data_IF_607767861750
#
_entry.id   IF_607767861750
#
_cell.length_a   1.000
_cell.length_b   1.000
_cell.length_c   1.000
_cell.angle_alpha   90.00
_cell.angle_beta   90.00
_cell.angle_gamma   90.00
#
_symmetry.space_group_name_H-M   'P 1'
#
loop_
_entity.id
_entity.type
_entity.pdbx_description
1 polymer ?
#
# COMPACT_ATOMS: atom_id res chain seq x y z
N UNK A 1 -34.58 -77.52 -30.08
CA UNK A 1 -35.88 -77.25 -29.94
C UNK A 1 -36.34 -76.50 -28.71
N UNK A 2 -37.33 -75.56 -28.40
CA UNK A 2 -37.72 -74.75 -27.22
C UNK A 2 -37.37 -74.19 -26.22
N UNK A 3 -37.11 -72.72 -26.57
CA UNK A 3 -38.00 -71.93 -25.84
C UNK A 3 -38.40 -72.09 -24.16
N UNK A 4 -38.16 -71.40 -22.96
CA UNK A 4 -38.70 -70.66 -22.00
C UNK A 4 -37.98 -69.46 -21.77
N UNK A 5 -38.16 -67.89 -21.81
CA UNK A 5 -39.30 -67.00 -20.88
C UNK A 5 -38.96 -66.55 -19.71
N UNK A 6 -38.28 -65.44 -19.92
CA UNK A 6 -38.90 -64.21 -18.56
C UNK A 6 -38.88 -64.70 -17.10
N UNK A 7 -37.99 -63.77 -16.15
CA UNK A 7 -38.82 -62.49 -15.77
C UNK A 7 -37.19 -61.79 -14.86
N UNK A 8 -36.55 -60.76 -14.79
CA UNK A 8 -36.87 -59.38 -14.00
C UNK A 8 -36.91 -59.67 -12.89
N UNK A 9 -35.78 -58.91 -12.53
CA UNK A 9 -35.67 -58.11 -11.10
C UNK A 9 -34.75 -57.01 -11.34
N UNK A 10 -35.11 -55.94 -11.66
CA UNK A 10 -34.59 -54.47 -11.60
C UNK A 10 -34.15 -54.46 -10.08
N UNK A 11 -32.88 -54.24 -10.41
CA UNK A 11 -31.92 -53.48 -8.78
C UNK A 11 -31.41 -51.75 -8.81
N UNK A 12 -32.25 -51.24 -8.94
CA UNK A 12 -31.82 -49.71 -9.21
C UNK A 12 -30.27 -49.31 -7.77
N UNK A 13 -29.41 -49.25 -8.13
CA UNK A 13 -28.57 -48.70 -6.91
C UNK A 13 -28.15 -46.87 -8.10
N UNK A 14 -29.11 -46.15 -7.89
CA UNK A 14 -29.08 -44.84 -8.83
C UNK A 14 -28.00 -44.70 -7.37
N UNK A 15 -26.50 -44.23 -7.19
CA UNK A 15 -25.25 -43.35 -6.64
C UNK A 15 -25.85 -42.34 -7.28
N UNK A 16 -26.60 -41.26 -6.41
CA UNK A 16 -26.28 -39.65 -6.52
C UNK A 16 -25.09 -39.31 -6.08
N UNK A 17 -23.74 -39.30 -7.00
CA UNK A 17 -23.02 -38.64 -7.01
C UNK A 17 -23.61 -37.04 -6.31
N UNK A 18 -23.84 -37.01 -5.53
CA UNK A 18 -23.39 -35.69 -4.49
C UNK A 18 -22.05 -35.04 -5.03
N UNK A 19 -21.75 -34.80 -5.93
CA UNK A 19 -20.37 -33.90 -6.05
C UNK A 19 -20.38 -33.05 -5.18
N UNK A 20 -19.92 -32.86 -4.10
CA UNK A 20 -19.97 -31.22 -3.35
C UNK A 20 -19.50 -30.15 -4.28
N UNK A 21 -20.26 -29.69 -4.71
CA UNK A 21 -20.20 -27.99 -5.79
C UNK A 21 -19.51 -27.43 -4.37
N UNK A 22 -18.18 -27.47 -4.29
CA UNK A 22 -17.33 -26.76 -3.56
C UNK A 22 -17.29 -25.41 -4.49
N UNK A 23 -18.60 -24.53 -5.06
CA UNK A 23 -18.79 -23.52 -5.04
C UNK A 23 -18.65 -23.11 -3.98
N UNK A 24 -16.92 -22.76 -3.41
CA UNK A 24 -16.44 -21.46 -3.04
C UNK A 24 -16.91 -20.47 -3.29
N UNK A 25 -17.98 -19.69 -2.54
CA UNK A 25 -18.22 -18.45 -3.20
C UNK A 25 -17.09 -17.37 -2.92
N UNK A 26 -16.16 -17.75 -3.88
CA UNK A 26 -15.46 -16.33 -3.76
C UNK A 26 -16.23 -15.61 -4.48
N UNK A 27 -17.33 -14.97 -3.97
CA UNK A 27 -17.72 -13.76 -4.70
C UNK A 27 -16.63 -12.70 -4.73
N UNK A 28 -15.96 -12.45 -6.26
CA UNK A 28 -15.17 -10.82 -5.70
C UNK A 28 -14.38 -10.83 -4.84
N UNK A 29 -12.96 -11.25 -5.21
CA UNK A 29 -11.49 -10.73 -4.74
C UNK A 29 -10.68 -11.53 -4.97
N UNK A 30 -9.69 -11.09 -6.32
CA UNK A 30 -8.49 -11.21 -6.97
C UNK A 30 -7.73 -12.21 -6.23
N UNK A 31 -7.79 -13.69 -6.31
CA UNK A 31 -6.83 -14.52 -5.53
C UNK A 31 -5.72 -14.34 -5.51
N UNK A 32 -5.28 -13.93 -4.06
CA UNK A 32 -3.55 -13.19 -4.03
C UNK A 32 -3.09 -12.26 -3.99
N UNK A 33 -4.03 -11.27 -4.68
CA UNK A 33 -3.92 -9.77 -4.59
C UNK A 33 -4.63 -8.97 -3.28
N UNK A 34 -3.72 -8.64 -2.57
CA UNK A 34 -4.28 -7.47 -1.46
C UNK A 34 -4.74 -6.59 -1.91
N UNK A 35 -4.15 -5.66 -3.07
CA UNK A 35 -5.55 -4.57 -4.00
C UNK A 35 -5.15 -4.98 -5.11
N UNK A 36 -6.24 -4.32 -6.55
CA UNK A 36 -6.03 -3.68 -7.42
C UNK A 36 -5.81 -2.67 -7.56
N UNK A 37 -5.19 -2.00 -8.44
CA UNK A 37 -4.95 -0.53 -8.57
C UNK A 37 -4.79 -0.34 -10.20
N UNK A 38 -5.55 0.26 -10.89
CA UNK A 38 -5.62 1.01 -12.78
C UNK A 38 -5.39 -0.79 -13.23
N UNK A 39 -6.37 -1.85 -12.66
CA UNK A 39 -5.62 -3.17 -13.15
C UNK A 39 -4.70 -4.06 -12.66
N UNK A 40 -3.85 -3.49 -12.35
CA UNK A 40 -2.69 -3.95 -12.15
C UNK A 40 -2.45 -4.28 -10.30
N UNK A 41 -2.28 -5.72 -10.25
CA UNK A 41 -2.04 -5.88 -8.67
C UNK A 41 -0.86 -5.52 -7.97
N UNK A 42 -1.70 -5.78 -6.45
CA UNK A 42 -0.49 -5.65 -5.54
C UNK A 42 -1.03 -6.83 -5.01
N UNK A 43 0.01 -7.92 -5.22
CA UNK A 43 0.27 -9.34 -4.77
C UNK A 43 0.41 -8.98 -3.48
N UNK A 44 0.34 -9.95 -2.42
CA UNK A 44 -0.27 -10.74 -1.00
C UNK A 44 1.64 -10.81 -0.73
N UNK A 45 1.95 -11.65 -1.55
CA UNK A 45 3.40 -11.71 -1.91
C UNK A 45 4.60 -10.33 -1.76
N UNK A 46 3.94 -9.16 -2.32
CA UNK A 46 4.65 -8.23 -2.72
C UNK A 46 3.92 -7.53 -1.05
N UNK A 47 2.94 -7.76 -0.55
CA UNK A 47 2.97 -7.07 0.61
C UNK A 47 3.33 -7.35 1.93
N UNK A 48 3.77 -8.72 2.06
CA UNK A 48 4.49 -9.24 2.51
C UNK A 48 6.11 -8.82 2.66
N UNK A 49 6.42 -9.29 1.65
CA UNK A 49 7.74 -8.70 1.52
C UNK A 49 8.13 -7.19 1.48
N UNK A 50 7.14 -6.52 1.22
CA UNK A 50 7.28 -4.60 1.64
C UNK A 50 7.28 -5.04 3.72
N UNK A 51 6.16 -5.16 4.12
CA UNK A 51 6.02 -5.50 5.94
C UNK A 51 7.48 -6.11 6.48
N UNK A 52 8.47 -7.14 5.10
CA UNK A 52 9.39 -7.67 5.73
C UNK A 52 10.48 -6.57 6.03
N UNK A 53 10.41 -6.04 5.48
CA UNK A 53 11.94 -4.95 4.57
C UNK A 53 11.32 -4.12 6.02
N UNK A 54 10.46 -3.35 6.70
CA UNK A 54 9.93 -2.74 7.75
C UNK A 54 10.59 -3.35 8.88
N UNK A 55 10.09 -4.40 9.25
CA UNK A 55 10.38 -5.43 10.54
C UNK A 55 11.90 -5.18 10.28
N UNK A 56 12.76 -5.73 9.46
CA UNK A 56 13.70 -6.12 9.77
C UNK A 56 14.71 -4.75 9.76
N UNK A 57 14.24 -3.42 9.20
CA UNK A 57 14.74 -2.51 9.40
C UNK A 57 14.66 -1.67 10.77
N UNK A 58 13.36 -2.40 11.30
CA UNK A 58 13.40 -1.70 12.76
C UNK A 58 13.82 -2.91 13.56
N UNK A 59 13.64 -4.19 13.77
CA UNK A 59 14.38 -4.87 14.35
C UNK A 59 15.92 -4.53 14.32
N UNK A 60 16.77 -4.34 13.55
CA UNK A 60 18.44 -3.44 12.90
C UNK A 60 18.65 -2.29 13.99
N UNK A 61 16.98 -1.58 14.21
CA UNK A 61 17.31 0.16 14.72
C UNK A 61 17.14 -0.07 15.80
N UNK A 62 17.01 -1.15 17.07
CA UNK A 62 16.71 -1.66 18.47
C UNK A 62 17.92 -2.21 19.02
N UNK A 63 18.00 -1.73 20.12
CA UNK A 63 19.46 -3.19 20.50
C UNK A 63 19.35 -4.50 21.09
N UNK A 64 17.90 -4.10 21.67
CA UNK A 64 17.89 -5.39 22.22
C UNK A 64 15.96 -5.87 22.05
N UNK A 65 15.84 -7.31 22.55
CA UNK A 65 14.76 -8.08 22.37
C UNK A 65 13.31 -7.26 22.81
N UNK A 66 13.75 -6.77 24.21
CA UNK A 66 12.59 -5.95 25.02
C UNK A 66 11.74 -4.78 23.91
N UNK A 67 13.08 -3.57 23.51
CA UNK A 67 12.40 -3.22 23.11
C UNK A 67 11.76 -3.62 21.82
N UNK A 68 12.25 -4.14 20.80
CA UNK A 68 11.63 -4.66 19.71
C UNK A 68 10.55 -5.02 19.82
N UNK A 69 9.62 -5.98 20.87
CA UNK A 69 8.76 -6.53 21.05
C UNK A 69 7.39 -5.01 21.31
N UNK A 70 7.94 -3.84 21.74
CA UNK A 70 7.77 -2.84 21.99
C UNK A 70 7.69 -2.25 20.40
N UNK A 71 8.06 -2.41 19.73
CA UNK A 71 8.02 -1.82 18.33
C UNK A 71 6.91 -2.73 17.16
N UNK A 72 6.59 -4.20 18.01
CA UNK A 72 5.91 -5.01 17.11
C UNK A 72 4.35 -4.62 17.74
N UNK A 73 4.29 -4.45 19.38
CA UNK A 73 3.16 -3.99 19.76
C UNK A 73 2.52 -2.58 19.35
N UNK A 74 3.13 -1.70 19.06
CA UNK A 74 3.04 -0.26 18.88
C UNK A 74 2.55 -0.53 17.15
N UNK A 75 2.59 -1.06 16.53
CA UNK A 75 3.01 -1.63 14.93
C UNK A 75 1.48 -2.39 14.32
N UNK A 76 0.55 -2.66 15.51
CA UNK A 76 -0.17 -3.71 14.98
C UNK A 76 -0.89 -3.49 13.28
N UNK A 77 -1.16 -2.47 13.14
CA UNK A 77 -1.57 -1.76 11.80
C UNK A 77 -0.64 -2.66 10.48
N UNK A 78 0.84 -2.49 11.00
CA UNK A 78 1.82 -2.38 9.74
C UNK A 78 1.00 -3.01 8.69
N UNK A 79 0.85 -4.15 8.03
CA UNK A 79 0.59 -4.95 7.31
C UNK A 79 -0.78 -3.76 6.48
N UNK A 80 -1.66 -3.47 7.36
CA UNK A 80 -2.86 -2.24 6.67
C UNK A 80 -2.60 -1.18 6.11
N UNK A 81 -1.17 -0.69 7.20
CA UNK A 81 -0.79 0.57 6.39
C UNK A 81 0.13 0.52 5.70
N UNK A 82 0.78 -0.75 5.41
CA UNK A 82 1.78 -0.83 3.78
C UNK A 82 1.09 -0.95 3.06
N UNK A 83 -0.13 -1.51 2.88
CA UNK A 83 -0.50 -1.55 1.93
C UNK A 83 -1.65 -0.52 1.43
N UNK A 84 -1.86 0.40 2.43
CA UNK A 84 -2.95 1.58 1.92
C UNK A 84 -1.54 2.66 1.39
N UNK A 85 -0.31 2.75 1.67
CA UNK A 85 1.23 3.28 1.50
C UNK A 85 0.90 2.87 0.30
N UNK A 86 1.39 1.83 -0.28
CA UNK A 86 1.62 0.94 -1.43
C UNK A 86 0.12 1.59 -2.68
N UNK A 87 -1.07 1.45 -2.53
CA UNK A 87 -2.22 2.27 -3.07
C UNK A 87 -2.07 3.49 -3.13
N UNK A 88 -1.66 4.62 -2.09
CA UNK A 88 -1.61 5.54 -2.25
C UNK A 88 -0.30 6.34 -3.33
N UNK A 89 0.76 5.58 -2.94
CA UNK A 89 1.84 5.57 -4.10
C UNK A 89 1.60 5.73 -5.74
N UNK A 90 0.74 4.85 -5.68
CA UNK A 90 0.07 4.13 -7.25
C UNK A 90 -1.18 5.35 -7.67
N UNK A 91 -1.95 6.59 -6.82
CA UNK A 91 -2.79 7.20 -6.76
C UNK A 91 -2.01 7.88 -7.18
N UNK A 92 -0.75 8.57 -6.24
CA UNK A 92 -0.01 9.92 -6.48
C UNK A 92 0.84 10.13 -7.86
N UNK A 93 1.41 9.05 -7.88
CA UNK A 93 2.02 8.82 -9.35
C UNK A 93 1.49 8.96 -10.44
N UNK A 94 -0.17 8.61 -10.54
CA UNK A 94 -0.68 9.08 -11.49
C UNK A 94 -1.60 10.06 -11.50
N UNK A 95 -1.97 10.88 -10.20
CA UNK A 95 -2.26 12.41 -10.24
C UNK A 95 -0.88 12.93 -10.61
N UNK A 96 0.19 12.81 -10.79
CA UNK A 96 1.76 13.43 -11.07
C UNK A 96 1.89 12.89 -12.62
N UNK A 97 1.40 11.97 -12.65
CA UNK A 97 1.38 11.71 -14.73
C UNK A 97 0.23 12.49 -15.50
N UNK A 98 -1.22 12.52 -14.71
CA UNK A 98 -2.36 13.84 -15.24
C UNK A 98 -1.55 14.83 -15.24
N UNK A 99 -0.48 15.79 -14.62
CA UNK A 99 -0.48 16.80 -14.21
C UNK A 99 0.85 17.11 -15.19
N UNK A 100 1.35 16.15 -15.81
CA UNK A 100 2.58 16.07 -16.68
C UNK A 100 3.98 16.42 -16.12
N UNK A 101 3.82 15.54 -14.30
CA UNK A 101 5.24 15.93 -13.63
C UNK A 101 6.23 15.01 -13.97
N UNK A 102 7.36 15.58 -14.06
CA UNK A 102 8.34 14.26 -14.19
C UNK A 102 9.48 15.18 -12.87
N UNK A 103 9.61 13.91 -12.59
CA UNK A 103 10.93 14.10 -11.49
C UNK A 103 12.12 13.04 -12.28
N UNK A 104 13.61 13.61 -12.15
CA UNK A 104 14.80 13.17 -11.97
C UNK A 104 15.77 12.53 -10.85
N UNK A 105 16.53 11.57 -11.60
CA UNK A 105 17.11 11.23 -10.05
C UNK A 105 17.98 12.67 -9.37
N UNK A 106 18.44 13.73 -10.29
CA UNK A 106 19.33 15.10 -9.80
C UNK A 106 18.09 15.30 -8.82
N UNK A 107 17.11 15.44 -8.73
CA UNK A 107 16.03 16.67 -7.69
C UNK A 107 16.12 15.30 -6.40
N UNK A 108 15.66 14.09 -6.77
CA UNK A 108 15.91 13.04 -5.62
C UNK A 108 16.90 13.22 -4.68
N UNK A 109 18.58 13.13 -5.16
CA UNK A 109 19.33 13.10 -5.11
C UNK A 109 19.57 14.05 -4.18
N UNK A 110 19.77 15.68 -4.79
CA UNK A 110 19.53 17.03 -4.20
C UNK A 110 18.86 17.03 -2.62
N UNK A 111 17.34 16.67 -2.48
CA UNK A 111 16.55 16.18 -1.78
C UNK A 111 17.00 15.44 -0.69
N UNK A 112 17.42 14.77 -0.95
CA UNK A 112 18.19 13.44 -0.07
C UNK A 112 19.31 13.67 0.68
N UNK A 113 20.37 14.72 -0.34
CA UNK A 113 21.31 15.84 0.37
C UNK A 113 20.60 16.75 1.70
N UNK A 114 19.99 17.15 1.25
CA UNK A 114 19.52 18.61 1.71
C UNK A 114 18.95 17.80 3.15
N UNK A 115 18.22 16.66 3.28
CA UNK A 115 17.50 15.52 4.36
C UNK A 115 18.59 14.85 5.11
N UNK A 116 19.66 14.57 4.09
CA UNK A 116 20.70 13.85 5.36
C UNK A 116 21.27 15.19 6.58
N UNK A 117 21.63 16.34 5.50
CA UNK A 117 22.54 17.38 6.20
C UNK A 117 21.49 18.17 7.51
N UNK A 118 20.27 17.63 7.57
CA UNK A 118 19.19 18.00 8.94
C UNK A 118 19.34 16.80 9.48
N UNK A 119 19.83 15.64 9.41
CA UNK A 119 18.93 14.17 10.10
C UNK A 119 20.77 13.79 10.47
N UNK A 120 21.62 14.49 10.02
CA UNK A 120 22.94 14.14 11.08
C UNK A 120 23.61 13.00 10.31
N UNK A 121 23.36 13.16 8.45
CA UNK A 121 23.92 11.92 7.65
C UNK A 121 22.81 10.85 7.52
N UNK A 122 23.22 10.03 6.61
CA UNK A 122 22.41 8.85 5.68
C UNK A 122 21.77 7.87 6.41
N UNK A 123 22.21 7.47 7.56
CA UNK A 123 21.71 6.58 8.78
C UNK A 123 20.60 7.19 9.31
N UNK A 124 20.85 8.65 9.86
CA UNK A 124 20.18 9.29 10.88
C UNK A 124 18.62 9.64 10.08
N UNK A 125 18.95 10.19 8.51
CA UNK A 125 17.61 9.82 7.81
C UNK A 125 17.17 8.89 7.65
N UNK A 126 17.36 7.41 7.29
CA UNK A 126 16.94 6.31 7.53
C UNK A 126 16.08 5.93 8.75
N UNK A 127 16.58 6.04 9.57
CA UNK A 127 16.17 5.38 11.10
C UNK A 127 15.18 6.77 11.43
N UNK A 128 14.80 7.90 10.98
CA UNK A 128 13.60 9.14 10.95
C UNK A 128 12.69 8.48 10.31
N UNK A 129 12.91 8.36 8.55
CA UNK A 129 11.89 7.77 7.69
C UNK A 129 11.41 6.42 8.43
N UNK A 130 12.16 5.66 8.89
CA UNK A 130 11.95 4.27 9.29
C UNK A 130 10.81 4.62 10.40
N UNK A 131 11.02 5.88 11.40
CA UNK A 131 10.19 5.34 12.78
C UNK A 131 9.23 6.55 12.40
N UNK A 132 8.79 7.40 11.71
CA UNK A 132 8.32 8.34 11.27
C UNK A 132 7.00 7.93 10.39
N UNK A 133 7.39 7.56 9.34
CA UNK A 133 6.85 7.02 7.76
C UNK A 133 6.77 5.38 8.00
N UNK A 134 7.17 4.50 9.11
CA UNK A 134 7.58 3.22 8.46
C UNK A 134 8.16 2.96 6.83
N UNK A 135 8.71 3.76 6.44
CA UNK A 135 9.93 3.55 5.15
C UNK A 135 10.43 2.62 5.47
N UNK A 136 11.23 1.91 5.19
CA UNK A 136 12.56 0.68 4.90
C UNK A 136 13.40 1.58 4.15
N UNK A 137 14.84 1.23 4.46
CA UNK A 137 15.86 2.26 3.78
C UNK A 137 15.97 1.82 2.88
N UNK A 138 15.87 0.45 1.68
CA UNK A 138 15.62 0.14 0.62
C UNK A 138 14.95 1.25 -0.07
N UNK A 139 13.83 1.97 0.33
CA UNK A 139 12.91 2.46 -0.18
C UNK A 139 13.05 4.24 -0.07
N UNK A 140 13.91 4.31 0.48
CA UNK A 140 13.93 6.13 0.85
C UNK A 140 13.81 6.56 -0.29
N UNK A 141 14.69 6.21 -1.54
CA UNK A 141 14.57 7.14 -2.88
C UNK A 141 13.18 6.92 -3.62
N UNK A 142 12.73 5.64 -3.38
CA UNK A 142 11.25 5.61 -4.00
C UNK A 142 10.37 6.51 -3.33
N UNK A 143 10.12 6.72 -2.37
CA UNK A 143 9.36 7.66 -1.36
C UNK A 143 9.81 8.99 -1.86
N UNK A 144 11.11 9.56 -2.07
CA UNK A 144 11.64 10.84 -1.87
C UNK A 144 11.10 11.05 -3.25
N UNK A 145 11.49 10.31 -4.06
CA UNK A 145 10.48 11.20 -5.81
C UNK A 145 9.35 11.36 -5.52
N UNK A 146 8.00 10.07 -4.64
CA UNK A 146 6.71 10.18 -4.47
C UNK A 146 6.46 11.76 -3.62
N UNK A 147 7.68 12.23 -2.93
CA UNK A 147 7.55 13.58 -2.08
C UNK A 147 7.66 14.77 -2.76
N UNK A 148 8.57 14.61 -4.20
CA UNK A 148 8.65 15.48 -5.15
C UNK A 148 7.67 15.85 -6.15
N UNK A 149 7.20 14.28 -6.27
CA UNK A 149 5.85 14.76 -7.14
C UNK A 149 4.65 15.11 -6.27
N UNK A 150 4.52 15.05 -5.49
CA UNK A 150 3.37 15.72 -4.58
C UNK A 150 3.58 17.40 -4.31
N UNK A 151 4.72 17.51 -4.16
CA UNK A 151 5.53 18.99 -3.73
C UNK A 151 5.21 19.73 -5.53
N UNK A 152 5.67 19.09 -6.71
CA UNK A 152 5.53 19.79 -7.80
C UNK A 152 3.93 19.89 -8.13
N UNK A 153 3.16 18.55 -7.78
CA UNK A 153 2.12 18.41 -8.22
C UNK A 153 0.89 19.93 -7.78
N UNK A 154 1.53 20.05 -5.92
CA UNK A 154 0.40 21.25 -5.25
C UNK A 154 1.13 22.40 -5.84
N UNK A 155 2.10 22.48 -6.35
CA UNK A 155 2.37 24.08 -6.90
C UNK A 155 2.05 24.06 -8.14
N UNK A 156 1.93 23.29 -8.80
CA UNK A 156 1.21 23.10 -10.41
C UNK A 156 -0.40 23.60 -9.95
N UNK A 157 -0.99 22.83 -8.99
CA UNK A 157 -2.51 23.28 -8.56
C UNK A 157 -2.29 24.82 -7.57
N UNK A 158 -1.33 25.21 -7.67
CA UNK A 158 -1.46 26.49 -7.07
C UNK A 158 -1.92 26.40 -5.19
N UNK A 159 -1.32 25.27 -4.47
CA UNK A 159 -2.13 24.87 -3.27
C UNK A 159 -0.73 24.29 -2.91
N UNK A 160 -1.03 23.64 -1.55
CA UNK A 160 -0.23 22.86 -0.65
C UNK A 160 -0.58 21.01 -0.48
N UNK A 161 0.24 20.45 0.13
CA UNK A 161 -0.21 19.00 0.26
C UNK A 161 -1.33 18.97 1.32
N UNK A 162 -1.38 19.53 2.26
CA UNK A 162 -2.58 19.88 3.58
C UNK A 162 -3.81 19.69 2.77
N UNK A 163 -4.11 20.89 1.62
CA UNK A 163 -5.41 21.37 1.25
C UNK A 163 -6.12 20.68 0.50
N UNK A 164 -7.70 20.73 0.56
CA UNK A 164 -8.68 19.86 -0.11
C UNK A 164 -8.14 20.34 -1.94
N UNK A 165 -7.97 20.90 -2.32
CA UNK A 165 -7.28 20.98 -3.38
C UNK A 165 -6.37 19.92 -4.43
N UNK A 166 -5.39 19.79 -3.42
CA UNK A 166 -4.67 18.72 -3.59
C UNK A 166 -5.12 17.12 -3.40
N UNK A 167 -6.04 17.19 -2.68
CA UNK A 167 -6.48 15.85 -2.58
C UNK A 167 -7.50 15.46 -3.41
N UNK A 168 -8.40 16.83 -3.84
CA UNK A 168 -9.04 16.55 -4.75
C UNK A 168 -8.09 15.68 -6.35
N UNK A 169 -6.99 16.10 -6.49
CA UNK A 169 -6.87 15.78 -7.53
C UNK A 169 -6.09 14.60 -7.14
N UNK A 170 -5.65 13.86 -6.16
CA UNK A 170 -5.56 12.54 -6.08
C UNK A 170 -6.88 11.29 -6.02
N UNK A 171 -8.35 12.36 -5.78
CA UNK A 171 -9.43 11.65 -5.32
C UNK A 171 -9.79 11.16 -7.21
N UNK A 172 -9.65 12.09 -7.85
CA UNK A 172 -9.62 11.94 -9.34
C UNK A 172 -8.65 10.77 -9.75
N UNK A 173 -7.55 10.93 -9.60
CA UNK A 173 -6.73 9.69 -10.01
C UNK A 173 -6.81 8.62 -9.62
N UNK A 174 -7.68 8.12 -8.04
CA UNK A 174 -7.99 7.43 -7.28
C UNK A 174 -9.13 6.76 -8.06
N UNK A 175 -10.10 7.58 -8.53
CA UNK A 175 -11.31 6.97 -9.37
C UNK A 175 -10.44 6.55 -10.99
N UNK A 176 -10.29 7.39 -11.76
CA UNK A 176 -9.88 6.27 -12.89
C UNK A 176 -8.72 5.19 -12.51
N UNK A 177 -8.29 5.18 -11.44
CA UNK A 177 -7.73 3.73 -10.96
C UNK A 177 -8.50 2.47 -10.78
N UNK A 178 -9.44 2.98 -10.78
CA UNK A 178 -10.45 1.48 -9.87
C UNK A 178 -10.06 1.22 -8.87
N UNK A 179 -9.46 1.74 -7.88
CA UNK A 179 -8.95 1.05 -6.61
C UNK A 179 -10.17 -0.06 -6.43
N UNK A 180 -9.57 -1.01 -6.02
CA UNK A 180 -10.18 -2.27 -5.13
C UNK A 180 -9.48 -2.68 -4.10
N UNK A 181 -10.00 -2.93 -2.90
CA UNK A 181 -8.75 -3.41 -2.05
C UNK A 181 -9.63 -5.00 -1.52
N UNK A 182 -8.44 -5.88 -1.32
CA UNK A 182 -9.38 -7.06 -0.51
C UNK A 182 -9.63 -7.00 0.80
N UNK A 183 -10.65 -7.33 0.99
CA UNK A 183 -11.49 -6.86 2.35
C UNK A 183 -11.51 -7.20 3.82
N UNK A 184 -10.20 -7.96 3.78
CA UNK A 184 -9.44 -8.38 4.74
C UNK A 184 -8.20 -7.59 5.18
N UNK A 185 -8.15 -6.68 4.44
CA UNK A 185 -7.18 -5.59 5.00
C UNK A 185 -7.95 -4.27 4.66
N UNK A 186 -9.19 -4.23 4.63
CA UNK A 186 -10.03 -2.90 4.98
C UNK A 186 -10.81 -2.46 3.59
N UNK A 187 -11.39 -1.29 3.77
CA UNK A 187 -11.66 -0.42 2.97
C UNK A 187 -10.77 0.77 2.77
N UNK A 188 -11.56 1.33 0.83
CA UNK A 188 -10.72 2.51 0.14
C UNK A 188 -11.35 3.28 0.53
N UNK A 189 -11.33 4.51 0.95
CA UNK A 189 -12.25 5.64 0.62
C UNK A 189 -11.26 6.52 -0.64
N UNK A 190 -12.25 6.73 -1.40
CA UNK A 190 -12.01 7.16 -2.82
C UNK A 190 -12.03 8.60 -2.89
N UNK A 191 -12.87 9.12 -1.52
CA UNK A 191 -13.23 10.89 -1.79
C UNK A 191 -12.01 11.39 -0.46
N UNK A 192 -11.57 10.53 0.06
CA UNK A 192 -10.70 10.96 0.95
C UNK A 192 -8.64 10.65 0.20
N UNK A 193 -8.78 9.50 -0.53
CA UNK A 193 -7.76 9.08 -0.95
C UNK A 193 -7.14 8.04 0.11
N UNK A 194 -7.67 7.91 1.13
CA UNK A 194 -6.92 7.19 2.21
C UNK A 194 -7.83 5.81 2.72
N UNK A 195 -7.11 5.36 3.42
CA UNK A 195 -7.98 4.20 4.40
C UNK A 195 -9.04 5.13 5.47
N UNK A 196 -10.13 4.60 5.44
CA UNK A 196 -11.23 4.90 6.80
C UNK A 196 -10.31 5.46 8.06
N UNK A 197 -9.57 4.57 8.45
CA UNK A 197 -9.08 4.45 9.28
C UNK A 197 -7.52 4.69 9.42
N UNK A 198 -6.53 5.42 8.37
CA UNK A 198 -5.37 5.83 8.39
C UNK A 198 -4.77 7.26 7.96
N UNK A 199 -4.04 8.01 8.60
CA UNK A 199 -3.40 9.42 7.81
C UNK A 199 -2.34 8.49 7.14
N UNK A 200 -2.01 9.81 6.24
CA UNK A 200 -0.69 9.96 5.33
C UNK A 200 0.40 10.93 5.55
N UNK A 201 0.74 10.73 7.27
CA UNK A 201 1.87 11.76 7.70
C UNK A 201 3.11 12.45 6.70
N UNK A 202 3.04 10.89 5.82
CA UNK A 202 4.46 11.44 5.08
C UNK A 202 4.27 12.14 4.08
N UNK A 203 2.77 12.41 3.60
CA UNK A 203 2.32 13.64 2.40
C UNK A 203 2.04 14.59 2.77
N UNK A 204 1.44 14.60 4.02
CA UNK A 204 0.89 16.50 4.30
C UNK A 204 1.91 16.77 5.17
N UNK A 205 3.17 16.05 5.64
CA UNK A 205 4.32 16.73 6.35
C UNK A 205 5.29 17.30 5.65
N UNK A 206 5.09 16.67 4.11
CA UNK A 206 6.44 17.32 2.94
C UNK A 206 6.35 18.56 2.96
N UNK A 207 5.01 19.46 2.75
CA UNK A 207 4.90 20.94 3.02
C UNK A 207 5.72 21.54 4.13
N UNK A 208 5.72 20.82 5.57
CA UNK A 208 5.88 21.99 6.64
C UNK A 208 8.05 21.82 6.73
N UNK A 209 8.44 20.59 6.09
CA UNK A 209 9.81 20.43 6.14
C UNK A 209 10.37 21.40 4.79
N UNK A 210 9.52 21.79 3.79
CA UNK A 210 10.55 22.64 2.66
C UNK A 210 10.21 24.15 3.19
N UNK A 211 9.07 24.40 3.91
CA UNK A 211 9.06 25.77 4.96
C UNK A 211 9.36 26.13 6.19
N UNK A 212 10.86 25.76 6.35
CA UNK A 212 11.99 26.05 7.30
C UNK A 212 11.22 26.42 9.02
N UNK A 213 10.61 25.32 9.44
CA UNK A 213 10.51 25.33 11.16
C UNK A 213 11.48 23.83 11.34
N UNK A 214 11.72 24.35 12.58
CA UNK A 214 13.08 22.98 13.10
C UNK A 214 11.92 21.90 13.87
N UNK A 215 12.58 20.78 13.43
CA UNK A 215 11.72 19.50 13.77
C UNK A 215 11.94 19.51 15.49
N UNK A 216 10.65 19.86 16.00
CA UNK A 216 11.04 19.30 17.11
C UNK A 216 10.06 18.03 17.94
N UNK A 217 11.55 17.78 18.88
CA UNK A 217 11.00 16.26 18.88
C UNK A 217 9.58 15.44 19.78
#
# INVERSE_FOLDING_TARGET
MHRRRRTALVLTAAIAAAAPLLTACANDAHPGAAAVVGGQRITEAQLEMRVDEIRRAQRAAVPDETQYQQVLASTSSLTRDTLHNMVLDRVLDRAAQDGGITVTRKEVQQMRAGLEQQAGGAQGLQTAWLQKFGVAPARLDDNLRLQLEAQKLAKQLGTDTSQPVFWKALSKASRELHVDLNPRYGSWDVQKSSRVDAGTPWVREVTTTAGGQPLTA
#
